data_IF_490491234990
#
_entry.id   IF_490491234990
#
_cell.length_a   1.000
_cell.length_b   1.000
_cell.length_c   1.000
_cell.angle_alpha   90.00
_cell.angle_beta   90.00
_cell.angle_gamma   90.00
#
_symmetry.space_group_name_H-M   'P 1'
#
loop_
_entity.id
_entity.type
_entity.pdbx_description
1 polymer ?
#
# COMPACT_ATOMS: atom_id res chain seq x y z
N UNK A 1 -15.15 11.84 12.49
CA UNK A 1 -14.31 12.48 11.59
C UNK A 1 -13.50 11.09 11.21
N UNK A 2 -13.79 10.54 9.95
CA UNK A 2 -13.01 8.85 9.80
C UNK A 2 -11.78 9.32 10.04
N UNK A 3 -10.96 8.60 10.69
CA UNK A 3 -9.52 8.38 10.29
C UNK A 3 -10.00 8.23 9.34
N UNK A 4 -8.77 8.75 8.54
CA UNK A 4 -7.83 9.22 7.27
C UNK A 4 -7.65 7.74 6.55
N UNK A 5 -8.34 6.85 6.07
CA UNK A 5 -7.65 5.81 5.44
C UNK A 5 -6.14 5.86 5.02
N UNK A 6 -5.01 5.19 4.71
CA UNK A 6 -4.39 5.63 4.07
C UNK A 6 -4.56 4.04 2.71
N UNK A 7 -3.15 4.76 2.05
CA UNK A 7 -2.94 3.82 0.71
C UNK A 7 -2.19 2.77 2.02
N UNK A 8 -1.48 3.13 2.36
CA UNK A 8 -0.63 1.77 2.97
C UNK A 8 -1.48 1.09 4.14
N UNK A 9 -2.48 1.59 4.78
CA UNK A 9 -3.79 0.68 5.36
C UNK A 9 -3.89 -0.27 4.71
N UNK A 10 -4.48 0.37 3.13
CA UNK A 10 -5.37 -0.33 1.93
C UNK A 10 -4.47 -1.89 1.98
N UNK A 11 -2.73 -1.49 1.67
CA UNK A 11 -1.92 -2.40 1.39
C UNK A 11 -1.62 -3.32 2.27
N UNK A 12 -1.71 -3.13 3.53
CA UNK A 12 -1.35 -3.97 5.12
C UNK A 12 -3.12 -5.27 5.18
N UNK A 13 -4.33 -4.21 5.02
CA UNK A 13 -5.49 -5.39 4.74
C UNK A 13 -5.30 -6.16 3.65
N UNK A 14 -4.82 -6.07 2.72
CA UNK A 14 -4.93 -6.99 1.39
C UNK A 14 -3.54 -8.30 2.35
N UNK A 15 -2.72 -7.51 2.67
CA UNK A 15 -1.11 -8.42 3.12
C UNK A 15 -1.88 -9.54 3.98
N UNK A 16 -2.09 -8.54 5.29
CA UNK A 16 -2.35 -9.21 6.58
C UNK A 16 -3.05 -8.10 7.52
N UNK A 17 -4.35 -8.36 7.78
CA UNK A 17 -5.22 -7.56 8.60
C UNK A 17 -4.96 -7.77 10.37
N UNK A 18 -4.05 -8.71 10.35
CA UNK A 18 -3.79 -8.85 11.77
C UNK A 18 -1.89 -7.67 11.94
N UNK A 19 -1.65 -7.79 10.62
CA UNK A 19 -0.20 -6.52 10.58
C UNK A 19 -1.02 -5.34 10.60
N UNK A 20 -2.02 -4.74 10.38
CA UNK A 20 -3.09 -3.71 10.09
C UNK A 20 -2.71 -3.36 11.41
N UNK A 21 -3.45 -4.09 12.15
CA UNK A 21 -3.95 -3.86 13.53
C UNK A 21 -2.81 -3.58 14.16
N UNK A 22 -1.64 -3.93 14.07
CA UNK A 22 -0.49 -3.54 14.35
C UNK A 22 0.12 -2.26 14.24
N UNK A 23 -0.16 -1.93 13.14
CA UNK A 23 -0.18 -0.78 12.40
C UNK A 23 -0.76 0.48 12.83
N UNK A 24 -1.61 0.22 12.92
CA UNK A 24 -2.72 1.07 13.62
C UNK A 24 -2.90 1.59 15.16
N UNK A 25 -1.98 0.61 15.28
CA UNK A 25 -1.84 0.48 17.07
C UNK A 25 -0.70 1.07 17.22
N UNK A 26 0.86 1.45 16.37
CA UNK A 26 1.90 2.13 16.69
C UNK A 26 2.62 0.82 17.23
N UNK A 27 2.41 -0.04 16.89
CA UNK A 27 3.60 -1.42 17.15
C UNK A 27 4.36 -1.51 15.60
N UNK A 28 4.98 -1.02 15.65
CA UNK A 28 5.99 -0.61 14.25
C UNK A 28 7.40 -1.56 14.72
N UNK A 29 7.40 -2.60 13.41
CA UNK A 29 8.75 -3.74 14.01
C UNK A 29 9.24 -3.47 12.17
N UNK A 30 8.70 -2.41 11.48
CA UNK A 30 9.46 -2.73 9.96
C UNK A 30 10.89 -1.59 9.63
N UNK A 31 10.97 -1.11 10.43
CA UNK A 31 12.23 -0.14 10.23
C UNK A 31 13.12 -0.73 10.84
N UNK A 32 13.55 -1.91 11.36
CA UNK A 32 14.65 -2.87 11.71
C UNK A 32 14.84 -3.82 10.28
N UNK A 33 13.60 -4.14 9.36
CA UNK A 33 13.46 -4.95 8.57
C UNK A 33 14.64 -4.82 7.08
N UNK A 34 15.52 -6.25 6.88
CA UNK A 34 16.06 -5.79 5.70
C UNK A 34 15.51 -5.70 4.76
N UNK A 35 14.30 -6.12 4.68
CA UNK A 35 13.27 -6.52 2.82
C UNK A 35 12.99 -4.45 2.88
N UNK A 36 12.48 -4.07 3.54
CA UNK A 36 11.61 -2.74 3.97
C UNK A 36 12.91 -2.08 3.40
N UNK A 37 14.25 -1.78 4.29
CA UNK A 37 15.39 -1.16 3.82
C UNK A 37 15.85 -0.96 2.66
N UNK A 38 15.55 -2.66 2.34
CA UNK A 38 16.48 -2.33 0.55
C UNK A 38 14.92 -1.87 -0.51
N UNK A 39 13.99 -1.94 0.11
CA UNK A 39 12.86 -1.30 -0.72
C UNK A 39 12.98 0.52 -0.91
N UNK A 40 13.12 0.94 0.39
CA UNK A 40 13.43 2.36 0.44
C UNK A 40 14.57 2.56 -0.62
N UNK A 41 15.69 2.18 -0.16
CA UNK A 41 16.97 2.28 -0.96
C UNK A 41 16.42 2.28 -2.77
N UNK A 42 16.23 0.99 -3.01
CA UNK A 42 15.72 0.62 -4.41
C UNK A 42 15.08 2.18 -4.84
N UNK A 43 13.94 2.69 -4.45
CA UNK A 43 12.43 3.96 -4.45
C UNK A 43 13.58 4.83 -4.60
N UNK A 44 14.42 5.01 -3.99
CA UNK A 44 15.58 6.96 -3.61
C UNK A 44 16.59 6.60 -4.91
N UNK A 45 16.92 5.46 -5.58
CA UNK A 45 17.54 5.06 -6.59
C UNK A 45 17.62 4.90 -7.90
N UNK A 46 16.37 4.57 -7.87
CA UNK A 46 15.69 3.95 -9.56
C UNK A 46 15.30 5.37 -10.34
N UNK A 47 14.81 6.15 -9.51
CA UNK A 47 14.40 7.86 -9.86
C UNK A 47 14.53 9.27 -9.71
N UNK A 48 15.95 9.03 -10.01
CA UNK A 48 16.91 10.53 -9.61
C UNK A 48 16.33 11.82 -9.86
N UNK A 49 15.67 11.89 -10.66
CA UNK A 49 15.26 12.98 -11.56
C UNK A 49 13.74 13.54 -11.56
N UNK A 50 13.58 12.68 -10.92
CA UNK A 50 11.88 13.23 -11.11
C UNK A 50 11.55 13.55 -9.29
N UNK A 51 10.24 14.39 -9.45
CA UNK A 51 10.10 14.42 -7.98
C UNK A 51 9.23 12.95 -7.14
N UNK A 52 10.12 12.92 -6.41
CA UNK A 52 9.90 11.46 -5.63
C UNK A 52 8.72 11.91 -4.42
N UNK A 53 8.05 11.07 -3.97
CA UNK A 53 6.64 10.77 -2.90
C UNK A 53 6.41 12.13 -2.34
N UNK A 54 5.44 12.19 -3.12
CA UNK A 54 4.37 13.07 -3.46
C UNK A 54 3.00 12.84 -2.35
N UNK A 55 3.58 13.30 -0.95
CA UNK A 55 1.92 13.64 -0.09
C UNK A 55 1.16 14.38 -0.30
N UNK A 56 -0.07 13.41 -0.55
CA UNK A 56 -1.27 14.06 -0.76
C UNK A 56 -2.29 14.36 0.85
N UNK A 57 -2.72 15.01 1.30
CA UNK A 57 -3.60 15.25 2.33
C UNK A 57 -3.24 14.25 3.92
N UNK A 58 -1.66 13.61 3.84
CA UNK A 58 -1.50 12.89 4.50
C UNK A 58 -1.55 11.26 4.18
N UNK A 59 -2.55 11.11 3.05
CA UNK A 59 -3.34 9.91 3.35
C UNK A 59 -2.64 8.80 2.30
N UNK A 60 -2.24 9.46 0.77
CA UNK A 60 -1.44 8.82 -0.27
C UNK A 60 -0.30 9.35 -0.21
N UNK A 61 0.60 8.60 -0.56
CA UNK A 61 1.82 8.77 -0.68
C UNK A 61 2.20 7.80 -2.16
N UNK A 62 2.74 9.08 -3.28
CA UNK A 62 3.12 8.69 -4.33
C UNK A 62 4.12 8.35 -4.54
N UNK A 63 5.17 7.76 -5.64
CA UNK A 63 6.52 7.77 -5.37
C UNK A 63 6.79 8.69 -6.56
N UNK A 64 6.50 9.18 -7.43
CA UNK A 64 6.25 10.07 -8.58
C UNK A 64 4.92 10.44 -9.56
N UNK A 65 4.94 11.52 -10.29
CA UNK A 65 4.04 11.28 -11.10
C UNK A 65 5.02 11.94 -12.32
N UNK A 66 5.10 11.24 -13.27
CA UNK A 66 5.61 11.81 -14.64
C UNK A 66 5.50 12.71 -15.22
N UNK A 67 4.16 12.56 -15.53
CA UNK A 67 3.21 13.74 -16.14
C UNK A 67 1.74 14.14 -15.34
N UNK A 68 1.18 15.09 -16.06
CA UNK A 68 -0.26 15.19 -14.95
C UNK A 68 -1.39 14.42 -15.10
N UNK A 69 -0.91 13.20 -15.75
CA UNK A 69 -2.10 12.26 -15.89
C UNK A 69 -1.48 10.65 -15.05
N UNK A 70 0.00 10.61 -14.87
CA UNK A 70 0.50 9.04 -14.88
C UNK A 70 1.10 9.40 -13.50
N UNK A 71 0.50 8.54 -12.59
CA UNK A 71 1.47 8.33 -11.26
C UNK A 71 2.19 6.32 -11.41
N UNK A 72 2.84 6.97 -10.56
CA UNK A 72 3.43 5.83 -10.04
C UNK A 72 4.15 5.34 -8.82
N UNK A 73 4.13 4.04 -8.19
CA UNK A 73 4.51 3.34 -7.78
C UNK A 73 5.39 2.08 -7.33
N UNK A 74 6.66 2.08 -7.03
CA UNK A 74 8.00 1.45 -7.09
C UNK A 74 7.21 0.54 -5.98
N UNK A 75 8.05 -0.90 -6.61
CA UNK A 75 7.77 -2.01 -5.65
C UNK A 75 9.46 -2.79 -5.97
N UNK A 76 9.85 -3.48 -4.94
CA UNK A 76 11.15 -4.48 -5.10
C UNK A 76 10.85 -5.67 -5.95
N UNK A 77 9.79 -6.03 -5.67
CA UNK A 77 9.52 -7.80 -5.95
C UNK A 77 7.99 -7.59 -6.52
N UNK A 78 7.43 -8.62 -6.96
CA UNK A 78 5.88 -9.01 -7.21
C UNK A 78 5.50 -9.86 -6.70
N UNK A 79 6.07 -10.24 -5.34
CA UNK A 79 5.25 -11.27 -4.69
C UNK A 79 4.13 -11.15 -3.86
N UNK A 80 3.79 -9.60 -3.42
CA UNK A 80 2.55 -9.36 -2.78
C UNK A 80 2.01 -8.37 -4.38
N UNK A 81 2.27 -8.45 -5.44
CA UNK A 81 1.19 -7.87 -6.49
C UNK A 81 -0.43 -7.32 -5.78
N UNK A 82 -0.96 -8.26 -5.70
CA UNK A 82 -2.40 -7.95 -5.14
C UNK A 82 -2.65 -7.01 -4.63
N UNK A 83 -1.73 -7.00 -3.42
CA UNK A 83 -1.48 -5.35 -2.54
C UNK A 83 -1.11 -4.43 -2.91
N UNK A 84 -0.43 -4.37 -4.02
CA UNK A 84 0.37 -3.85 -4.81
C UNK A 84 -0.64 -2.83 -5.73
N UNK A 85 -1.14 -3.15 -6.60
CA UNK A 85 -2.31 -3.50 -7.28
C UNK A 85 -3.38 -2.15 -6.34
N UNK A 86 -4.00 -3.05 -5.22
CA UNK A 86 -5.05 -2.39 -4.62
C UNK A 86 -4.55 -1.22 -4.17
N UNK A 87 -3.27 -0.95 -3.94
CA UNK A 87 -2.63 0.47 -3.44
C UNK A 87 -2.82 1.54 -4.29
N UNK A 88 -2.39 1.33 -5.68
CA UNK A 88 -2.61 2.24 -6.75
C UNK A 88 -3.87 2.45 -6.56
N UNK A 89 -4.86 1.59 -7.29
CA UNK A 89 -6.08 1.71 -7.23
C UNK A 89 -6.92 2.74 -6.13
N UNK A 90 -6.57 2.44 -5.12
CA UNK A 90 -6.80 3.18 -3.79
C UNK A 90 -5.92 4.62 -3.86
N UNK A 91 -4.96 5.07 -4.79
CA UNK A 91 -5.12 5.60 -4.71
C UNK A 91 -5.49 6.27 -6.15
N UNK A 92 -5.97 6.29 -6.91
CA UNK A 92 -6.47 6.34 -8.39
C UNK A 92 -8.36 7.02 -7.68
N UNK A 93 -8.63 6.11 -6.60
CA UNK A 93 -10.01 6.29 -6.46
C UNK A 93 -9.88 7.29 -5.01
N UNK A 94 -8.73 7.48 -4.63
CA UNK A 94 -9.02 8.92 -3.66
C UNK A 94 -9.17 10.08 -4.05
N UNK A 95 -8.11 10.29 -5.55
CA UNK A 95 -7.97 11.12 -6.02
C UNK A 95 -9.04 11.15 -6.94
N UNK A 96 -9.79 10.51 -7.72
CA UNK A 96 -11.11 10.61 -8.56
C UNK A 96 -12.07 11.32 -7.39
N UNK A 97 -12.20 11.11 -6.12
CA UNK A 97 -13.29 11.74 -5.60
C UNK A 97 -12.98 13.13 -5.09
N UNK A 98 -11.28 13.36 -4.94
CA UNK A 98 -11.13 14.87 -4.85
C UNK A 98 -11.45 15.33 -6.22
N UNK A 99 -11.81 14.93 -7.32
CA UNK A 99 -12.06 15.57 -8.57
C UNK A 99 -11.04 14.90 -9.67
N UNK A 100 -10.56 14.68 -9.55
CA UNK A 100 -9.30 14.27 -10.34
C UNK A 100 -9.40 13.14 -11.32
N UNK A 101 -10.41 13.32 -12.45
CA UNK A 101 -10.73 12.10 -13.54
C UNK A 101 -9.72 12.18 -14.22
N UNK A 102 -9.57 10.68 -14.68
CA UNK A 102 -8.84 10.21 -15.69
C UNK A 102 -7.34 9.99 -15.33
N UNK A 103 -7.33 9.75 -14.51
CA UNK A 103 -5.93 9.33 -14.00
C UNK A 103 -5.65 7.75 -14.36
N UNK A 104 -4.30 7.38 -14.42
CA UNK A 104 -3.70 6.19 -14.60
C UNK A 104 -2.29 6.22 -13.71
N UNK A 105 -2.45 4.91 -13.07
CA UNK A 105 -1.70 4.39 -11.69
C UNK A 105 -0.50 3.74 -12.97
N UNK A 106 0.75 3.47 -12.69
CA UNK A 106 1.44 2.31 -13.23
C UNK A 106 2.48 1.74 -12.03
N UNK A 107 2.38 0.69 -11.44
CA UNK A 107 3.26 -0.19 -10.82
C UNK A 107 4.86 -0.89 -11.31
N UNK A 108 5.86 -0.30 -10.75
CA UNK A 108 6.82 -0.04 -11.67
C UNK A 108 7.58 -1.24 -10.75
N UNK A 109 8.56 -2.56 -11.47
CA UNK A 109 9.19 -3.40 -10.94
C UNK A 109 10.46 -3.10 -11.16
N UNK A 110 11.44 -2.39 -10.86
CA UNK A 110 12.97 -1.95 -11.70
C UNK A 110 13.34 -3.07 -11.98
N UNK A 111 13.96 -4.12 -10.89
CA UNK A 111 14.78 -5.08 -10.50
C UNK A 111 14.07 -6.12 -11.36
N UNK A 112 12.85 -6.40 -11.79
CA UNK A 112 12.31 -7.25 -13.16
C UNK A 112 12.39 -6.71 -13.90
N UNK A 113 12.81 -5.18 -14.39
CA UNK A 113 12.15 -4.96 -15.50
C UNK A 113 11.01 -4.33 -16.38
N UNK A 114 9.88 -4.48 -15.10
CA UNK A 114 8.43 -4.75 -15.99
C UNK A 114 7.54 -3.38 -14.94
N UNK A 115 6.85 -2.93 -15.46
CA UNK A 115 5.88 -2.03 -15.36
C UNK A 115 4.53 -2.71 -15.81
N UNK A 116 3.06 -2.93 -15.10
CA UNK A 116 1.34 -2.67 -14.60
C UNK A 116 1.01 -1.46 -14.90
N UNK A 117 0.33 -1.19 -15.96
CA UNK A 117 -0.71 -0.30 -15.82
C UNK A 117 -1.79 -0.85 -14.95
N UNK A 118 -2.44 0.65 -14.27
CA UNK A 118 -3.41 0.05 -13.56
C UNK A 118 -4.34 0.77 -13.05
N UNK A 119 -5.73 0.15 -13.84
CA UNK A 119 -6.67 1.03 -13.81
C UNK A 119 -8.22 1.13 -13.27
N UNK A 120 -8.86 1.72 -13.07
CA UNK A 120 -9.89 1.51 -12.19
C UNK A 120 -10.77 1.49 -12.72
N UNK A 121 -11.91 0.17 -12.53
CA UNK A 121 -13.52 -0.46 -12.29
C UNK A 121 -14.35 0.07 -12.08
N UNK A 122 -15.28 0.27 -12.22
CA UNK A 122 -16.61 0.26 -11.54
C UNK A 122 -16.54 -1.02 -10.32
N UNK A 123 -16.06 -1.83 -10.73
CA UNK A 123 -15.77 -3.10 -10.02
C UNK A 123 -14.92 -2.46 -8.65
N UNK A 124 -13.98 -2.23 -9.02
CA UNK A 124 -12.87 -2.24 -8.39
C UNK A 124 -13.47 -1.13 -7.26
N UNK A 125 -13.68 -0.10 -7.45
CA UNK A 125 -14.58 1.08 -6.63
C UNK A 125 -15.41 0.60 -5.79
N UNK A 126 -16.26 -0.30 -6.21
CA UNK A 126 -16.62 -1.32 -5.25
C UNK A 126 -16.43 -2.14 -4.18
N UNK A 127 -15.17 -2.90 -4.65
CA UNK A 127 -14.54 -3.33 -3.62
C UNK A 127 -13.39 -2.75 -3.00
N UNK A 128 -13.05 -1.47 -3.26
CA UNK A 128 -12.46 -0.57 -2.46
C UNK A 128 -13.58 0.10 -1.44
N UNK A 129 -14.50 0.36 -1.73
CA UNK A 129 -15.45 0.35 -0.56
C UNK A 129 -15.91 -0.42 0.19
N UNK A 130 -16.00 -1.65 -0.08
CA UNK A 130 -15.87 -3.05 1.05
C UNK A 130 -14.63 -2.54 1.77
N UNK A 131 -13.45 -3.10 1.27
CA UNK A 131 -12.35 -2.52 1.53
C UNK A 131 -11.98 -1.55 2.74
N UNK A 132 -12.44 -0.08 2.71
CA UNK A 132 -12.70 0.55 3.39
C UNK A 132 -13.61 0.73 4.89
N UNK A 133 -14.92 -0.45 4.80
CA UNK A 133 -15.94 -0.59 5.63
C UNK A 133 -15.10 -1.95 6.55
N UNK A 134 -13.69 -2.54 5.77
CA UNK A 134 -13.04 -3.92 6.61
C UNK A 134 -12.41 -3.36 7.24
N UNK A 135 -11.61 -1.88 6.94
CA UNK A 135 -10.62 -1.42 7.45
C UNK A 135 -10.90 -0.88 8.75
N UNK A 136 -12.27 -0.05 8.78
CA UNK A 136 -13.10 0.35 9.78
C UNK A 136 -12.96 -0.19 10.93
N UNK A 137 -13.39 -1.58 10.39
CA UNK A 137 -13.73 -2.75 11.72
C UNK A 137 -12.31 -2.99 12.43
N UNK A 138 -11.30 -3.26 11.73
CA UNK A 138 -9.92 -3.45 12.23
C UNK A 138 -9.76 -2.13 13.23
N UNK A 139 -9.73 -1.18 12.87
CA UNK A 139 -9.54 0.17 13.42
C UNK A 139 -10.41 0.27 14.97
N UNK A 140 -11.62 -0.51 14.97
CA UNK A 140 -12.43 -0.14 16.37
C UNK A 140 -12.17 -1.27 16.92
N UNK A 141 -11.42 -2.60 16.54
CA UNK A 141 -11.15 -4.19 17.68
C UNK A 141 -9.87 -3.54 18.55
N UNK A 142 -10.03 -3.67 19.60
CA UNK A 142 -9.53 -3.15 21.01
C UNK A 142 -8.05 -4.94 21.24
N UNK A 143 -8.46 -6.08 20.43
CA UNK A 143 -7.60 -6.79 20.25
C UNK A 143 -7.18 -7.47 18.41
N UNK A 144 -6.11 -7.95 18.09
CA UNK A 144 -5.55 -8.12 17.16
C UNK A 144 -6.23 -9.40 16.60
N UNK A 145 -6.63 -9.23 15.10
CA UNK A 145 -6.98 -10.62 14.83
C UNK A 145 -6.57 -11.55 14.69
N UNK A 146 -7.51 -12.80 14.47
CA UNK A 146 -6.90 -14.03 14.93
C UNK A 146 -5.82 -14.30 14.05
N UNK A 147 -4.76 -14.77 13.71
CA UNK A 147 -3.32 -15.58 13.27
C UNK A 147 -4.30 -16.44 12.33
N UNK A 148 -3.43 -15.31 11.04
CA UNK A 148 -3.53 -16.92 9.48
C UNK A 148 -2.39 -16.67 9.58
N UNK A 149 -2.12 -17.66 9.57
CA UNK A 149 -0.90 -18.31 8.68
C UNK A 149 -0.76 -18.63 7.31
N UNK A 150 0.09 -17.75 6.51
CA UNK A 150 0.35 -17.66 5.06
C UNK A 150 2.05 -17.98 4.38
N UNK A 151 2.23 -17.93 3.41
CA UNK A 151 3.56 -18.13 3.00
C UNK A 151 4.63 -16.67 3.30
N UNK A 152 4.13 -15.73 2.99
CA UNK A 152 4.60 -14.01 3.77
C UNK A 152 5.13 -14.26 5.09
N UNK A 153 4.94 -14.55 6.00
CA UNK A 153 4.85 -14.75 7.63
C UNK A 153 5.95 -14.83 8.03
N UNK A 154 6.85 -16.03 7.02
CA UNK A 154 8.15 -16.30 7.51
C UNK A 154 9.41 -14.90 7.44
N UNK A 155 9.00 -13.91 6.30
CA UNK A 155 9.37 -13.11 5.94
C UNK A 155 9.00 -11.41 6.59
N UNK A 156 7.90 -11.46 7.15
CA UNK A 156 7.31 -10.81 7.75
C UNK A 156 7.57 -10.29 8.97
N UNK A 157 8.08 -8.72 9.25
CA UNK A 157 8.76 -8.09 10.43
C UNK A 157 7.91 -8.44 11.40
N UNK A 158 6.63 -9.33 11.53
CA UNK A 158 5.98 -9.14 12.38
C UNK A 158 6.21 -10.66 12.97
N UNK A 159 6.67 -11.58 12.49
CA UNK A 159 6.99 -12.86 12.57
C UNK A 159 6.87 -13.40 13.86
N UNK A 160 8.15 -12.88 14.95
CA UNK A 160 8.59 -13.29 16.59
C UNK A 160 7.29 -12.67 17.02
N UNK A 161 6.85 -11.74 16.79
CA UNK A 161 5.45 -11.38 17.63
C UNK A 161 4.46 -11.82 17.45
N UNK A 162 3.70 -12.53 15.80
CA UNK A 162 2.71 -13.67 15.99
C UNK A 162 3.15 -15.06 16.36
N UNK A 163 4.39 -15.49 16.29
CA UNK A 163 4.42 -16.59 16.57
C UNK A 163 5.57 -16.76 18.00
N UNK A 164 5.04 -16.05 18.73
CA UNK A 164 5.71 -16.44 20.06
C UNK A 164 5.21 -18.05 20.91
#
# INVERSE_FOLDING_TARGET
MDKDITGLMVYYYEVCKRKLWYFVNEIQLEENNSNVILGKLLEENTYTRDEKKINIDGIINIDFIRSKKILHEIKKSNSIEPASLLQVQYYLYYLEKKGLIGLKGILDYPLLKQTIEVNLTDKDRENLDNIIIGIKEILGKESPPALEKNGICKKCAYFDLCFV
#
